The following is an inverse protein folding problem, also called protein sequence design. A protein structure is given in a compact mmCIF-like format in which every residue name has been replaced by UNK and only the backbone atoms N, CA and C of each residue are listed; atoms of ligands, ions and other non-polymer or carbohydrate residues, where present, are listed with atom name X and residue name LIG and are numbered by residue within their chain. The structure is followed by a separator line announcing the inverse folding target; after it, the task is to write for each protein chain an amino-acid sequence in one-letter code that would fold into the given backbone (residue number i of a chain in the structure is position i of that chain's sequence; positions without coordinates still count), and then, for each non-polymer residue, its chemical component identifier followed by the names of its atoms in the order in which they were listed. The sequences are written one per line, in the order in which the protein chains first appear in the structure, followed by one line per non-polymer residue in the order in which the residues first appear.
data_IF_972889953483
#
_entry.id   IF_972889953483
#
_cell.length_a   1.000
_cell.length_b   1.000
_cell.length_c   1.000
_cell.angle_alpha   90.00
_cell.angle_beta   90.00
_cell.angle_gamma   90.00
#
_symmetry.space_group_name_H-M   'P 1'
#
loop_
_entity.id
_entity.type
_entity.pdbx_description
1 polymer ?
#
# COMPACT_ATOMS: atom_id res chain seq x y z
N UNK A 1 7.89 39.98 -50.05
CA UNK A 1 8.58 38.97 -48.95
C UNK A 1 7.61 38.12 -48.13
N UNK A 2 7.43 37.17 -48.24
CA UNK A 2 6.46 36.80 -47.06
C UNK A 2 6.63 35.36 -47.02
N UNK A 3 7.69 34.74 -46.76
CA UNK A 3 8.22 33.07 -46.32
C UNK A 3 8.69 32.83 -45.45
N UNK A 4 8.75 33.36 -44.27
CA UNK A 4 9.70 32.79 -43.06
C UNK A 4 9.02 32.72 -41.75
N UNK A 5 7.22 32.65 -41.81
CA UNK A 5 6.49 32.61 -40.63
C UNK A 5 5.92 31.23 -40.41
N UNK A 6 6.28 30.08 -41.40
CA UNK A 6 5.52 29.00 -41.01
C UNK A 6 6.55 27.61 -40.60
N UNK A 7 7.60 27.85 -40.36
CA UNK A 7 8.52 26.85 -40.23
C UNK A 7 9.21 27.02 -38.57
N UNK A 8 8.77 27.95 -37.83
CA UNK A 8 8.90 28.08 -36.67
C UNK A 8 7.55 27.11 -35.55
N UNK A 9 6.27 26.65 -36.21
CA UNK A 9 5.56 26.18 -35.44
C UNK A 9 5.80 24.19 -35.31
N UNK A 10 6.52 24.16 -36.18
CA UNK A 10 6.38 22.60 -36.11
C UNK A 10 7.60 22.21 -35.72
N UNK A 11 8.49 23.18 -35.09
CA UNK A 11 9.71 22.47 -34.18
C UNK A 11 9.11 22.87 -32.95
N UNK A 12 8.43 23.38 -32.79
CA UNK A 12 8.26 23.54 -31.09
C UNK A 12 7.37 22.65 -30.65
N UNK A 13 6.70 22.00 -31.75
CA UNK A 13 5.73 20.39 -31.68
C UNK A 13 6.28 19.19 -31.30
N UNK A 14 7.33 19.08 -31.97
CA UNK A 14 8.25 18.26 -32.39
C UNK A 14 9.16 17.98 -30.93
N UNK A 15 9.82 19.16 -30.14
CA UNK A 15 10.60 19.09 -29.40
C UNK A 15 9.72 18.55 -27.70
N UNK A 16 8.52 18.48 -28.26
CA UNK A 16 7.64 18.19 -26.71
C UNK A 16 6.82 16.98 -27.03
N UNK A 17 7.03 16.17 -27.96
CA UNK A 17 6.64 14.42 -27.97
C UNK A 17 7.91 13.59 -27.67
N UNK A 18 8.80 14.04 -28.11
CA UNK A 18 10.65 13.13 -27.51
C UNK A 18 10.61 12.27 -26.49
N UNK A 19 10.14 13.43 -25.16
CA UNK A 19 10.73 12.94 -23.82
C UNK A 19 8.99 12.24 -22.97
N UNK A 20 8.33 11.81 -23.44
CA UNK A 20 7.16 11.88 -23.09
C UNK A 20 7.19 10.18 -24.00
N UNK A 21 7.36 10.10 -25.17
CA UNK A 21 8.14 8.59 -25.82
C UNK A 21 8.83 7.91 -24.75
N UNK A 22 9.97 8.54 -24.60
CA UNK A 22 11.00 7.69 -23.77
C UNK A 22 10.94 7.37 -22.73
N UNK A 23 9.86 7.85 -21.81
CA UNK A 23 9.36 7.24 -20.51
C UNK A 23 8.45 6.18 -20.37
N UNK A 24 8.04 5.69 -22.00
CA UNK A 24 6.61 4.73 -21.45
C UNK A 24 7.46 3.17 -22.27
N UNK A 25 9.05 3.13 -22.66
CA UNK A 25 9.53 2.24 -22.69
C UNK A 25 10.71 1.44 -21.66
N UNK A 26 10.64 1.89 -20.27
CA UNK A 26 11.20 2.04 -19.25
C UNK A 26 10.42 1.23 -18.37
N UNK A 27 9.16 0.19 -18.74
CA UNK A 27 8.30 -0.01 -17.49
C UNK A 27 8.35 -1.63 -18.00
N UNK A 28 8.78 -2.65 -18.74
CA UNK A 28 8.66 -3.25 -19.65
C UNK A 28 9.60 -4.37 -18.94
N UNK A 29 10.83 -3.74 -17.87
CA UNK A 29 11.74 -5.49 -17.75
C UNK A 29 11.47 -5.67 -15.76
N UNK A 30 10.39 -5.36 -15.36
CA UNK A 30 10.12 -5.72 -14.05
C UNK A 30 9.07 -6.71 -13.57
N UNK A 31 8.96 -7.42 -14.46
CA UNK A 31 8.02 -8.35 -14.55
C UNK A 31 9.03 -9.92 -14.88
N UNK A 32 9.74 -10.44 -14.05
CA UNK A 32 10.49 -11.51 -14.17
C UNK A 32 11.29 -12.18 -12.54
N UNK A 33 10.69 -12.01 -11.71
CA UNK A 33 11.59 -12.84 -10.43
C UNK A 33 10.51 -13.44 -9.77
N UNK A 34 10.24 -14.39 -9.82
CA UNK A 34 9.36 -15.61 -9.14
C UNK A 34 10.60 -16.14 -8.11
N UNK A 35 10.38 -16.19 -6.80
CA UNK A 35 10.73 -16.53 -6.12
C UNK A 35 10.86 -17.89 -5.51
N UNK A 36 11.77 -18.56 -6.21
CA UNK A 36 11.97 -19.87 -6.35
C UNK A 36 12.06 -20.60 -4.16
N UNK A 37 11.10 -21.01 -3.78
CA UNK A 37 11.34 -21.50 -2.49
C UNK A 37 12.63 -22.10 -1.90
N UNK A 38 13.34 -21.24 -1.30
CA UNK A 38 15.17 -21.64 -0.82
C UNK A 38 14.62 -21.45 0.67
N UNK A 39 14.45 -23.00 1.12
CA UNK A 39 14.64 -22.96 2.84
C UNK A 39 15.85 -22.14 3.35
N UNK A 40 15.75 -21.31 4.29
CA UNK A 40 17.06 -20.59 4.79
C UNK A 40 16.46 -20.29 6.17
N UNK A 41 16.25 -20.72 7.08
CA UNK A 41 16.41 -19.94 8.44
C UNK A 41 17.67 -18.86 8.68
N UNK A 42 16.80 -17.63 8.58
CA UNK A 42 17.59 -16.59 8.99
C UNK A 42 17.19 -15.88 10.35
N UNK A 43 17.56 -15.96 11.56
CA UNK A 43 16.73 -15.56 12.83
C UNK A 43 17.20 -13.76 12.73
N UNK A 44 16.60 -12.83 12.59
CA UNK A 44 17.28 -11.78 13.04
C UNK A 44 16.97 -11.14 14.15
N UNK A 45 17.99 -10.89 14.91
CA UNK A 45 17.59 -10.08 16.49
C UNK A 45 16.73 -8.67 16.41
N UNK A 46 15.61 -8.60 16.56
CA UNK A 46 15.73 -7.45 16.92
C UNK A 46 14.02 -7.48 17.76
N UNK A 47 14.17 -6.93 19.45
CA UNK A 47 13.32 -6.78 20.57
C UNK A 47 12.84 -7.94 21.07
N UNK A 48 13.18 -8.45 21.70
CA UNK A 48 12.85 -9.85 22.69
C UNK A 48 11.34 -9.42 23.66
N UNK A 49 10.14 -9.42 22.67
CA UNK A 49 9.20 -10.10 22.87
C UNK A 49 9.07 -11.07 23.04
N UNK A 50 9.32 -12.60 23.53
CA UNK A 50 9.23 -13.59 23.34
C UNK A 50 7.43 -14.21 23.11
N UNK A 51 7.95 -14.02 21.08
CA UNK A 51 6.61 -14.88 20.82
C UNK A 51 5.86 -15.87 21.13
N UNK A 52 4.89 -16.08 21.09
CA UNK A 52 4.75 -17.91 21.36
C UNK A 52 4.19 -18.66 20.32
N UNK A 53 4.86 -18.06 19.43
CA UNK A 53 4.94 -19.36 18.16
C UNK A 53 5.65 -19.10 17.19
N UNK A 54 5.93 -19.40 16.05
CA UNK A 54 6.66 -19.06 14.74
C UNK A 54 5.68 -17.71 14.22
N UNK A 55 5.78 -16.88 13.61
CA UNK A 55 5.37 -15.94 12.92
C UNK A 55 5.30 -16.29 11.68
N UNK A 56 6.45 -16.67 11.14
CA UNK A 56 6.55 -17.00 9.52
C UNK A 56 5.29 -18.38 9.07
N UNK A 57 5.48 -18.98 10.10
CA UNK A 57 4.16 -19.87 9.93
C UNK A 57 2.99 -19.70 10.02
N UNK A 58 2.67 -18.58 10.93
CA UNK A 58 1.75 -17.64 11.25
C UNK A 58 0.72 -17.53 10.09
N UNK A 59 1.45 -16.53 9.57
CA UNK A 59 1.43 -15.69 7.88
C UNK A 59 0.32 -16.52 6.75
N UNK A 60 1.53 -18.00 7.19
CA UNK A 60 0.68 -18.98 5.99
C UNK A 60 -0.20 -19.20 6.37
N UNK A 61 -0.85 -20.20 7.53
CA UNK A 61 -1.62 -19.98 8.58
C UNK A 61 -3.36 -19.04 8.31
N UNK A 62 -2.18 -17.48 8.68
CA UNK A 62 -3.38 -16.89 8.52
C UNK A 62 -4.45 -16.17 6.81
N UNK A 63 -3.39 -16.59 6.05
CA UNK A 63 -3.66 -16.70 4.58
C UNK A 63 -4.81 -17.29 4.00
N UNK A 64 -4.60 -18.77 4.89
CA UNK A 64 -5.62 -19.90 4.41
C UNK A 64 -6.45 -19.69 5.28
N UNK A 65 -6.61 -19.32 6.59
CA UNK A 65 -7.68 -19.11 7.44
C UNK A 65 -8.65 -18.23 7.91
N UNK A 66 -7.70 -16.72 7.91
CA UNK A 66 -8.37 -15.64 8.48
C UNK A 66 -8.24 -14.79 7.49
N UNK A 67 -7.60 -14.79 6.41
CA UNK A 67 -7.74 -13.62 5.42
C UNK A 67 -9.11 -13.02 4.64
N UNK A 68 -9.76 -13.73 4.76
CA UNK A 68 -11.17 -14.10 3.78
C UNK A 68 -12.14 -12.40 4.51
N UNK A 69 -12.24 -13.26 6.49
CA UNK A 69 -12.25 -11.94 6.89
C UNK A 69 -12.06 -10.86 7.48
N UNK A 70 -10.14 -10.96 8.22
CA UNK A 70 -9.71 -9.90 8.35
C UNK A 70 -8.91 -9.09 7.41
N UNK A 71 -9.03 -9.71 6.10
CA UNK A 71 -8.07 -8.93 5.31
C UNK A 71 -7.03 -9.63 4.92
N UNK A 72 -6.28 -9.50 3.85
CA UNK A 72 -4.89 -9.92 3.49
C UNK A 72 -4.01 -9.06 4.07
N UNK A 73 -4.22 -8.29 4.68
CA UNK A 73 -3.05 -7.74 5.61
C UNK A 73 -2.97 -6.90 6.41
N UNK A 74 -4.34 -7.32 7.42
CA UNK A 74 -4.77 -7.21 8.83
C UNK A 74 -5.46 -6.36 8.50
N UNK A 75 -5.93 -5.66 7.67
CA UNK A 75 -6.96 -4.41 7.64
C UNK A 75 -8.54 -4.86 7.92
N UNK A 76 -8.94 -5.60 8.25
CA UNK A 76 -10.25 -6.03 8.17
C UNK A 76 -11.05 -6.02 6.87
N UNK A 77 -12.10 -6.01 7.35
CA UNK A 77 -13.00 -6.55 5.92
C UNK A 77 -14.54 -6.85 7.19
N UNK A 78 -15.20 -8.07 6.85
CA UNK A 78 -16.34 -8.43 7.80
C UNK A 78 -15.99 -8.60 9.11
N UNK A 79 -14.63 -9.10 9.35
CA UNK A 79 -14.17 -9.11 9.96
C UNK A 79 -12.95 -7.74 11.19
N UNK A 80 -12.87 -7.88 12.29
CA UNK A 80 -11.90 -6.67 13.14
C UNK A 80 -10.54 -6.21 12.16
N UNK A 81 -10.12 -5.17 12.26
CA UNK A 81 -9.01 -4.78 12.29
C UNK A 81 -8.02 -5.60 12.95
N UNK A 82 -6.78 -6.14 12.52
CA UNK A 82 -6.00 -6.94 13.34
C UNK A 82 -4.63 -6.03 13.25
N UNK A 83 -4.38 -5.11 11.96
CA UNK A 83 -3.24 -4.13 12.22
C UNK A 83 -3.95 -2.93 11.75
N UNK A 84 -3.91 -1.93 12.63
CA UNK A 84 -3.19 -1.35 13.88
C UNK A 84 -4.37 -2.52 14.63
N UNK A 85 -4.25 -3.02 15.57
CA UNK A 85 -5.34 -4.20 16.40
C UNK A 85 -6.35 -3.00 16.98
N UNK A 86 -7.73 -3.72 16.57
CA UNK A 86 -9.13 -2.88 17.12
C UNK A 86 -8.58 -2.70 18.62
N UNK A 87 -9.55 -2.31 19.18
CA UNK A 87 -9.43 -2.01 20.68
C UNK A 87 -11.00 -2.43 21.23
N UNK A 88 -10.59 -3.54 21.91
CA UNK A 88 -11.97 -4.44 22.19
C UNK A 88 -12.63 -3.61 23.85
N UNK A 89 -13.97 -3.34 24.04
CA UNK A 89 -14.29 -3.64 25.33
C UNK A 89 -14.12 -4.10 26.42
N UNK A 90 -13.59 -3.77 27.18
CA UNK A 90 -13.56 -4.80 28.37
C UNK A 90 -11.64 -5.02 28.10
N UNK A 91 -10.71 -4.90 26.70
CA UNK A 91 -9.80 -5.56 27.01
C UNK A 91 -8.71 -4.40 26.73
N UNK A 92 -7.99 -4.80 28.02
CA UNK A 92 -6.79 -3.56 28.37
C UNK A 92 -5.81 -4.02 27.16
N UNK A 93 -5.27 -5.01 26.69
CA UNK A 93 -4.69 -4.89 25.65
C UNK A 93 -4.82 -6.01 24.52
N UNK A 94 -5.43 -5.52 23.33
CA UNK A 94 -5.60 -6.41 22.18
C UNK A 94 -4.67 -7.53 21.88
N UNK A 95 -3.68 -7.11 22.11
CA UNK A 95 -2.15 -7.71 21.41
C UNK A 95 -1.39 -8.56 22.87
N UNK A 96 -2.57 -8.67 24.04
CA UNK A 96 -2.06 -10.24 24.77
C UNK A 96 -1.97 -11.47 24.15
N UNK A 97 -0.51 -12.39 24.22
CA UNK A 97 -0.42 -13.20 23.70
C UNK A 97 -1.38 -14.49 24.25
N UNK A 98 -1.96 -14.39 25.30
CA UNK A 98 -2.89 -15.02 26.05
C UNK A 98 -4.49 -14.97 25.81
N UNK A 99 -4.59 -13.78 25.23
CA UNK A 99 -5.40 -13.41 25.00
C UNK A 99 -5.89 -13.24 23.18
N UNK A 100 -5.19 -13.37 22.62
CA UNK A 100 -4.92 -13.57 21.27
C UNK A 100 -5.16 -14.93 20.67
N UNK A 101 -4.65 -16.05 21.58
CA UNK A 101 -4.71 -17.47 21.89
C UNK A 101 -5.79 -17.64 22.37
N UNK A 102 -6.64 -17.46 23.19
CA UNK A 102 -7.86 -17.92 24.02
C UNK A 102 -9.15 -17.24 22.93
N UNK A 103 -8.94 -16.06 21.95
CA UNK A 103 -9.95 -15.28 21.10
C UNK A 103 -9.95 -16.33 19.63
N UNK A 104 -8.80 -16.63 19.52
CA UNK A 104 -8.16 -17.78 18.16
C UNK A 104 -9.27 -18.69 18.63
N UNK A 105 -8.99 -19.55 19.24
CA UNK A 105 -9.11 -21.09 20.04
C UNK A 105 -10.60 -21.72 19.86
N UNK A 106 -11.35 -19.92 20.87
CA UNK A 106 -12.71 -20.25 21.13
C UNK A 106 -13.46 -19.70 20.64
N UNK A 107 -12.95 -18.88 19.79
CA UNK A 107 -14.12 -17.18 19.06
C UNK A 107 -14.22 -16.54 19.66
N UNK A 108 -15.61 -15.21 19.10
CA UNK A 108 -15.89 -14.59 19.68
C UNK A 108 -17.21 -13.67 19.49
N UNK A 109 -18.40 -14.24 20.43
CA UNK A 109 -19.27 -13.58 20.43
C UNK A 109 -19.62 -11.88 20.24
N UNK A 110 -20.08 -11.62 19.32
CA UNK A 110 -20.24 -9.75 19.07
C UNK A 110 -20.78 -8.84 20.95
N UNK A 111 -19.77 -7.91 20.95
CA UNK A 111 -20.49 -7.53 22.37
C UNK A 111 -21.12 -5.78 21.92
N UNK A 112 -21.49 -5.45 23.18
CA UNK A 112 -21.56 -4.00 22.86
C UNK A 112 -20.23 -3.08 22.72
N UNK A 113 -20.32 -2.47 21.81
CA UNK A 113 -19.48 -1.58 21.51
C UNK A 113 -17.93 -1.96 20.72
N UNK A 114 -18.28 -3.61 20.16
CA UNK A 114 -17.31 -3.76 19.05
C UNK A 114 -17.52 -3.32 18.36
N UNK A 115 -16.27 -2.94 17.27
CA UNK A 115 -15.97 -2.28 15.75
C UNK A 115 -16.86 -2.82 15.06
N UNK A 116 -17.15 -4.46 14.99
CA UNK A 116 -17.54 -4.90 13.95
C UNK A 116 -18.72 -5.96 15.10
N UNK A 117 -19.85 -5.80 14.43
CA UNK A 117 -21.37 -6.61 14.89
C UNK A 117 -21.19 -8.12 14.25
N UNK A 118 -20.17 -8.91 14.14
CA UNK A 118 -20.43 -10.16 13.42
C UNK A 118 -19.58 -10.96 14.48
N UNK A 119 -19.81 -12.31 14.66
CA UNK A 119 -19.79 -13.66 15.45
C UNK A 119 -18.17 -14.16 14.89
N UNK A 120 -16.79 -13.95 15.35
CA UNK A 120 -15.37 -14.59 15.17
C UNK A 120 -16.04 -15.95 15.52
N UNK A 121 -15.83 -17.18 14.51
CA UNK A 121 -16.09 -18.54 14.99
C UNK A 121 -14.88 -18.76 15.14
N UNK A 122 -14.73 -20.00 16.24
CA UNK A 122 -14.18 -20.88 16.62
C UNK A 122 -12.63 -21.23 15.71
N UNK A 123 -11.52 -21.02 16.14
CA UNK A 123 -10.46 -21.08 14.89
C UNK A 123 -10.84 -20.92 13.65
N UNK A 124 -11.33 -19.99 13.31
CA UNK A 124 -11.45 -19.20 11.77
C UNK A 124 -12.54 -19.75 11.32
N UNK A 125 -12.96 -20.67 11.81
CA UNK A 125 -13.85 -22.46 11.19
C UNK A 125 -13.35 -23.46 10.75
N UNK A 126 -12.43 -23.39 11.26
CA UNK A 126 -11.08 -24.47 10.62
C UNK A 126 -10.49 -25.57 12.11
N UNK A 127 -11.42 -26.28 12.41
CA UNK A 127 -11.54 -27.07 13.73
C UNK A 127 -10.39 -27.83 13.32
N UNK A 128 -9.32 -28.14 12.53
CA UNK A 128 -8.26 -28.68 12.01
C UNK A 128 -6.87 -28.50 12.56
N UNK A 129 -6.77 -27.57 12.64
CA UNK A 129 -6.14 -26.00 13.26
C UNK A 129 -5.83 -26.64 15.09
N UNK A 130 -4.58 -26.89 15.05
CA UNK A 130 -3.38 -27.26 16.24
C UNK A 130 -3.90 -26.30 17.42
N UNK A 131 -3.45 -26.50 18.42
CA UNK A 131 -2.64 -25.13 19.49
C UNK A 131 -1.46 -24.97 18.91
N UNK A 132 -0.70 -25.36 18.35
CA UNK A 132 0.58 -24.88 18.00
C UNK A 132 0.22 -24.21 16.41
N UNK A 133 -0.61 -24.32 15.54
CA UNK A 133 -1.32 -23.09 14.55
C UNK A 133 -1.87 -21.96 15.22
N UNK A 134 -2.57 -21.72 16.19
CA UNK A 134 -3.17 -21.00 17.02
C UNK A 134 -2.21 -20.39 17.66
N UNK A 135 -0.97 -20.70 17.94
CA UNK A 135 0.35 -19.64 18.53
C UNK A 135 0.75 -19.06 17.62
N UNK A 136 1.10 -19.82 16.32
CA UNK A 136 1.81 -19.22 14.97
C UNK A 136 1.40 -18.29 15.03
N UNK A 137 -0.44 -18.13 14.70
CA UNK A 137 -0.99 -17.37 14.43
C UNK A 137 -1.39 -16.13 14.94
N UNK A 138 -0.95 -16.12 16.47
CA UNK A 138 -0.86 -14.97 17.46
C UNK A 138 0.05 -14.16 17.13
N UNK A 139 1.30 -15.11 17.16
CA UNK A 139 2.21 -14.49 17.03
C UNK A 139 3.06 -14.05 15.83
N UNK A 140 2.42 -14.65 14.58
CA UNK A 140 2.08 -13.58 13.27
C UNK A 140 1.42 -12.37 13.48
N UNK A 141 0.56 -12.23 13.88
CA UNK A 141 -0.16 -10.68 14.86
C UNK A 141 0.16 -9.88 15.51
N UNK A 142 0.84 -10.70 16.02
CA UNK A 142 1.74 -9.11 17.04
C UNK A 142 2.90 -8.76 16.27
N UNK A 143 3.30 -9.34 15.32
CA UNK A 143 4.65 -9.20 15.29
C UNK A 143 4.12 -8.03 14.00
N UNK A 144 3.24 -8.18 13.25
CA UNK A 144 2.53 -7.64 11.98
C UNK A 144 2.44 -5.78 12.63
N UNK A 145 1.50 -6.25 14.41
CA UNK A 145 1.44 -5.18 15.07
C UNK A 145 3.06 -4.47 15.68
N UNK A 146 3.76 -5.14 16.09
CA UNK A 146 5.20 -4.55 16.26
C UNK A 146 6.36 -3.62 15.42
N UNK A 147 5.79 -4.34 13.88
CA UNK A 147 6.70 -3.76 12.72
C UNK A 147 6.37 -2.72 12.17
N UNK A 148 5.62 -1.87 12.79
CA UNK A 148 5.03 -0.59 12.11
C UNK A 148 3.48 -0.53 11.41
N UNK A 149 3.01 0.13 10.90
CA UNK A 149 2.07 0.09 9.83
C UNK A 149 2.13 -0.92 8.75
N UNK A 150 0.98 -2.08 8.39
CA UNK A 150 1.04 -2.90 7.50
C UNK A 150 1.28 -2.27 6.14
N UNK A 151 2.15 -3.11 5.12
CA UNK A 151 2.16 -2.76 4.05
C UNK A 151 0.87 -2.55 3.25
N UNK A 152 0.43 -1.46 2.85
CA UNK A 152 -0.58 -1.52 1.88
C UNK A 152 -0.87 -2.11 1.09
N UNK A 153 -2.02 -2.37 0.49
CA UNK A 153 -2.60 -3.18 -0.10
C UNK A 153 -2.27 -2.94 -1.43
N UNK A 154 -1.93 -4.02 -2.10
CA UNK A 154 -1.58 -3.28 -3.84
C UNK A 154 -2.90 -2.22 -4.76
N UNK A 155 -3.98 -2.97 -4.24
CA UNK A 155 -4.91 -1.82 -4.52
C UNK A 155 -4.56 -0.11 -3.94
N UNK A 156 -4.49 -0.15 -2.74
CA UNK A 156 -4.24 1.28 -1.99
C UNK A 156 -3.06 1.86 -2.06
N UNK A 157 -2.28 1.41 -3.01
CA UNK A 157 -1.14 1.85 -3.28
C UNK A 157 -0.99 2.04 -4.41
N UNK A 158 -1.78 1.07 -5.62
CA UNK A 158 -2.30 1.85 -6.92
C UNK A 158 -2.77 2.99 -7.04
N UNK A 159 -4.21 3.31 -5.81
CA UNK A 159 -5.03 4.27 -5.82
C UNK A 159 -3.76 5.69 -5.01
N UNK A 160 -3.34 5.23 -4.32
CA UNK A 160 -2.13 6.50 -4.14
C UNK A 160 -0.91 6.80 -4.96
N UNK A 161 -0.96 6.30 -6.03
CA UNK A 161 0.40 6.05 -6.80
C UNK A 161 -0.23 7.06 -8.40
N UNK A 162 -1.31 6.19 -8.59
CA UNK A 162 -2.43 7.41 -9.19
C UNK A 162 -2.49 8.34 -8.65
N UNK A 163 -3.12 8.83 -8.05
CA UNK A 163 -3.31 10.55 -7.38
C UNK A 163 -2.03 11.25 -7.44
N UNK A 164 -1.01 10.89 -6.88
CA UNK A 164 0.61 11.51 -6.56
C UNK A 164 0.64 11.81 -8.10
N UNK A 165 0.71 10.93 -9.25
CA UNK A 165 1.35 10.88 -10.62
C UNK A 165 0.37 11.78 -11.27
N UNK A 166 -0.70 11.95 -11.22
CA UNK A 166 -1.92 12.82 -11.24
C UNK A 166 -1.89 14.41 -11.38
N UNK A 167 -1.66 14.32 -9.94
CA UNK A 167 -1.08 15.40 -9.37
C UNK A 167 0.02 16.10 -9.85
N UNK A 168 1.01 15.68 -10.09
CA UNK A 168 2.08 16.09 -10.82
C UNK A 168 2.35 16.45 -12.05
N UNK A 169 1.55 15.39 -12.71
CA UNK A 169 0.88 15.80 -14.21
C UNK A 169 0.52 17.39 -14.39
N UNK A 170 -0.42 17.56 -13.81
CA UNK A 170 -1.30 18.56 -14.08
C UNK A 170 -0.01 19.45 -13.37
N UNK A 171 0.61 19.07 -12.14
CA UNK A 171 1.39 20.98 -11.73
C UNK A 171 2.36 20.90 -12.91
N UNK A 172 2.97 20.09 -13.64
CA UNK A 172 3.47 20.10 -14.33
C UNK A 172 3.18 21.04 -16.00
N UNK A 173 1.56 20.26 -16.55
CA UNK A 173 1.11 21.22 -17.12
C UNK A 173 1.04 22.92 -16.81
N UNK A 174 0.77 23.16 -15.67
CA UNK A 174 0.18 24.12 -14.95
C UNK A 174 1.61 25.09 -15.39
N UNK A 175 2.88 24.60 -14.62
CA UNK A 175 3.94 25.37 -14.73
C UNK A 175 4.36 25.83 -16.33
N UNK A 176 4.13 24.49 -17.24
CA UNK A 176 4.65 24.95 -18.31
C UNK A 176 3.36 25.67 -18.93
N UNK A 177 2.36 25.70 -18.61
CA UNK A 177 1.51 26.70 -18.88
C UNK A 177 1.98 28.68 -18.74
N UNK A 178 2.03 28.45 -17.76
CA UNK A 178 2.61 29.88 -17.18
C UNK A 178 4.06 30.27 -17.84
N UNK A 179 4.89 29.31 -18.01
CA UNK A 179 6.46 29.44 -18.67
C UNK A 179 5.73 30.17 -20.01
N UNK A 180 4.87 29.19 -20.73
CA UNK A 180 4.11 29.88 -22.19
C UNK A 180 4.29 31.02 -21.77
N UNK A 181 2.96 31.84 -21.28
CA UNK A 181 2.20 32.87 -21.31
C UNK A 181 3.25 33.46 -20.67
N UNK A 182 4.22 34.09 -19.99
CA UNK A 182 5.73 34.52 -19.46
C UNK A 182 6.83 35.17 -20.71
N UNK A 183 6.63 33.64 -21.50
CA UNK A 183 7.57 33.96 -22.61
C UNK A 183 6.47 34.89 -23.84
N UNK A 184 5.13 34.66 -24.17
CA UNK A 184 4.65 35.50 -25.05
C UNK A 184 4.62 36.97 -24.40
N UNK A 185 4.27 37.14 -23.62
CA UNK A 185 4.29 38.48 -23.20
C UNK A 185 5.83 39.18 -22.90
N UNK A 186 7.03 38.86 -22.84
CA UNK A 186 7.90 38.91 -22.95
C UNK A 186 8.45 39.08 -24.72
N UNK A 187 8.53 38.37 -25.39
CA UNK A 187 8.38 39.09 -26.44
C UNK A 187 7.34 39.62 -26.96
N UNK A 188 6.39 39.81 -26.99
CA UNK A 188 5.55 41.09 -27.48
C UNK A 188 6.15 42.30 -26.77
N UNK A 189 6.48 42.42 -25.32
CA UNK A 189 7.02 43.82 -24.67
C UNK A 189 8.80 44.17 -25.93
N UNK A 190 9.90 42.96 -26.00
CA UNK A 190 10.57 43.37 -27.50
C UNK A 190 10.43 43.90 -28.89
N UNK A 191 9.10 43.44 -29.21
CA UNK A 191 8.54 43.59 -30.28
C UNK A 191 7.89 44.67 -30.40
N UNK A 192 7.64 45.74 -29.36
CA UNK A 192 6.39 46.86 -29.08
C UNK A 192 8.01 47.85 -29.10
N UNK A 193 9.28 47.74 -28.36
CA UNK A 193 9.96 48.18 -27.70
C UNK A 193 10.99 48.47 -29.23
N UNK A 194 11.15 47.49 -30.03
CA UNK A 194 11.47 47.80 -31.49
C UNK A 194 11.05 48.53 -32.36
N UNK A 195 9.92 49.34 -32.22
CA UNK A 195 9.38 49.79 -32.99
C UNK A 195 9.06 51.35 -32.51
N UNK A 196 9.70 51.69 -31.72
CA UNK A 196 10.14 52.71 -31.19
C UNK A 196 11.22 53.54 -31.85
#
# INVERSE_FOLDING_TARGET
MRRTARGFKLSAVVALAVPVLLGLTAISTLADASPSPSAGASSSPGGSTKLPGDPTRGATLYGQNCATCHGASLEGGIGAVLNPIDKLPGVPNSLDPSFLIQIITVGRTPQAGDPKQIAMPAKGGNNALTDQDVRDLASYIIQQNSVGSPPLSPGELAKRTILWVSLAIIAMFFITFLLAQYNMRWIARRAAARRK
#
